data_IF_048885708621
#
_entry.id   IF_048885708621
#
_cell.length_a   1.000
_cell.length_b   1.000
_cell.length_c   1.000
_cell.angle_alpha   90.00
_cell.angle_beta   90.00
_cell.angle_gamma   90.00
#
_symmetry.space_group_name_H-M   'P 1'
#
loop_
_entity.id
_entity.type
_entity.pdbx_description
1 polymer ?
#
# COMPACT_ATOMS: atom_id res chain seq x y z
N UNK A 1 -70.21 55.75 -18.56
CA UNK A 1 -68.96 55.86 -19.82
C UNK A 1 -67.92 54.45 -19.26
N UNK A 2 -67.93 53.83 -19.85
CA UNK A 2 -66.91 53.01 -19.63
C UNK A 2 -66.23 52.97 -21.08
N UNK A 3 -64.64 53.55 -20.43
CA UNK A 3 -64.02 53.13 -21.99
C UNK A 3 -63.16 51.84 -22.32
N UNK A 4 -63.03 51.25 -23.03
CA UNK A 4 -62.86 50.17 -23.95
C UNK A 4 -60.72 50.37 -23.17
N UNK A 5 -60.14 50.04 -22.70
CA UNK A 5 -59.06 49.71 -22.12
C UNK A 5 -58.33 49.26 -23.92
N UNK A 6 -57.70 50.13 -24.42
CA UNK A 6 -56.52 50.36 -25.71
C UNK A 6 -55.89 49.34 -25.82
N UNK A 7 -56.28 48.52 -26.74
CA UNK A 7 -55.69 46.91 -27.16
C UNK A 7 -54.09 47.05 -26.82
N UNK A 8 -53.34 47.98 -27.07
CA UNK A 8 -51.89 48.45 -26.85
C UNK A 8 -51.67 48.48 -25.72
N UNK A 9 -52.52 49.00 -24.56
CA UNK A 9 -52.05 48.63 -23.62
C UNK A 9 -51.88 47.58 -22.73
N UNK A 10 -52.66 46.78 -23.04
CA UNK A 10 -52.64 45.52 -22.79
C UNK A 10 -51.83 44.65 -22.96
N UNK A 11 -51.39 44.55 -24.28
CA UNK A 11 -51.01 44.12 -25.08
C UNK A 11 -49.11 44.46 -24.34
N UNK A 12 -48.67 45.70 -23.98
CA UNK A 12 -47.33 46.06 -24.06
C UNK A 12 -47.22 45.36 -21.94
N UNK A 13 -48.14 45.60 -20.99
CA UNK A 13 -48.38 44.98 -19.75
C UNK A 13 -47.90 43.33 -20.29
N UNK A 14 -48.76 42.15 -20.74
CA UNK A 14 -48.17 40.87 -20.97
C UNK A 14 -47.02 40.66 -22.01
N UNK A 15 -46.55 41.49 -22.85
CA UNK A 15 -45.63 41.81 -23.12
C UNK A 15 -44.07 41.42 -22.34
N UNK A 16 -44.46 42.82 -21.69
CA UNK A 16 -43.39 43.16 -20.21
C UNK A 16 -43.07 41.96 -18.92
N UNK A 17 -44.64 41.44 -19.10
CA UNK A 17 -44.69 40.11 -17.66
C UNK A 17 -43.79 39.15 -18.61
N UNK A 18 -44.15 38.71 -20.04
CA UNK A 18 -43.38 37.49 -20.74
C UNK A 18 -42.52 37.53 -20.49
N UNK A 19 -41.36 38.53 -20.92
CA UNK A 19 -39.91 38.83 -20.75
C UNK A 19 -39.41 39.25 -19.58
N UNK A 20 -40.17 39.02 -18.10
CA UNK A 20 -39.43 39.52 -16.96
C UNK A 20 -39.37 37.56 -16.92
N UNK A 21 -40.41 36.96 -16.90
CA UNK A 21 -40.55 35.63 -17.13
C UNK A 21 -39.39 34.88 -17.55
N UNK A 22 -39.24 35.67 -18.85
CA UNK A 22 -38.53 34.47 -19.88
C UNK A 22 -36.80 35.06 -19.47
N UNK A 23 -36.61 36.25 -19.03
CA UNK A 23 -35.34 36.88 -18.10
C UNK A 23 -35.15 35.83 -16.95
N UNK A 24 -36.32 36.00 -15.87
CA UNK A 24 -35.75 35.01 -14.89
C UNK A 24 -35.62 33.19 -14.75
N UNK A 25 -36.54 32.61 -16.33
CA UNK A 25 -36.56 31.46 -16.51
C UNK A 25 -34.36 31.44 -17.09
N UNK A 26 -34.24 32.08 -17.73
CA UNK A 26 -33.23 31.92 -18.24
C UNK A 26 -31.80 32.15 -17.81
N UNK A 27 -31.95 32.87 -16.14
CA UNK A 27 -31.43 33.40 -15.21
C UNK A 27 -31.30 32.12 -14.26
N UNK A 28 -32.37 31.32 -14.06
CA UNK A 28 -32.31 30.26 -13.31
C UNK A 28 -31.58 29.01 -14.00
N UNK A 29 -31.77 28.82 -15.33
CA UNK A 29 -31.27 27.97 -16.13
C UNK A 29 -29.46 28.30 -16.39
N UNK A 30 -29.18 29.91 -16.24
CA UNK A 30 -27.49 29.55 -16.14
C UNK A 30 -27.18 29.23 -15.01
N UNK A 31 -27.89 29.56 -13.85
CA UNK A 31 -27.24 29.20 -12.62
C UNK A 31 -26.89 27.84 -12.35
N UNK A 32 -28.13 26.99 -12.44
CA UNK A 32 -28.28 25.56 -12.37
C UNK A 32 -27.14 25.13 -13.40
N UNK A 33 -26.84 25.29 -14.53
CA UNK A 33 -25.70 24.87 -15.44
C UNK A 33 -24.14 25.13 -15.38
N UNK A 34 -24.02 26.34 -14.10
CA UNK A 34 -22.89 26.65 -13.78
C UNK A 34 -22.77 25.90 -12.69
N UNK A 35 -23.77 25.62 -11.54
CA UNK A 35 -23.51 24.63 -10.98
C UNK A 35 -22.96 23.40 -10.94
N UNK A 36 -24.09 22.95 -11.83
CA UNK A 36 -23.90 21.42 -12.24
C UNK A 36 -22.15 21.59 -13.18
N UNK A 37 -21.77 22.33 -13.81
CA UNK A 37 -20.38 22.57 -14.68
C UNK A 37 -19.07 22.40 -13.45
N UNK A 38 -19.78 23.07 -12.40
CA UNK A 38 -18.28 23.26 -10.83
C UNK A 38 -18.20 21.54 -10.48
N UNK A 39 -19.63 21.38 -10.31
CA UNK A 39 -19.35 19.87 -9.73
C UNK A 39 -19.29 18.55 -10.53
N UNK A 40 -18.93 18.79 -11.13
CA UNK A 40 -18.74 18.05 -12.58
C UNK A 40 -17.54 18.29 -12.98
N UNK A 41 -16.37 19.81 -12.70
CA UNK A 41 -15.84 19.40 -12.59
C UNK A 41 -14.20 19.20 -10.94
N UNK A 42 -15.59 19.33 -9.60
CA UNK A 42 -14.86 18.95 -8.78
C UNK A 42 -14.99 17.27 -8.61
N UNK A 43 -15.83 16.82 -9.14
CA UNK A 43 -16.04 15.55 -9.05
C UNK A 43 -15.01 14.54 -10.22
N UNK A 44 -14.99 15.26 -11.38
CA UNK A 44 -13.73 14.70 -11.84
C UNK A 44 -12.11 15.03 -11.25
N UNK A 45 -11.83 16.03 -10.81
CA UNK A 45 -10.59 15.75 -10.14
C UNK A 45 -10.71 14.73 -9.04
N UNK A 46 -12.07 15.11 -8.34
CA UNK A 46 -11.64 13.43 -7.39
C UNK A 46 -11.32 12.23 -7.48
N UNK A 47 -11.92 12.18 -8.90
CA UNK A 47 -11.69 10.98 -9.63
C UNK A 47 -10.56 10.87 -9.59
N UNK A 48 -9.77 11.94 -10.69
CA UNK A 48 -8.42 11.36 -10.81
C UNK A 48 -7.68 11.60 -9.78
N UNK A 49 -7.62 11.89 -8.52
CA UNK A 49 -6.80 11.99 -7.69
C UNK A 49 -7.23 10.71 -6.80
N UNK A 50 -8.41 10.19 -6.94
CA UNK A 50 -8.33 8.54 -6.35
C UNK A 50 -7.78 7.26 -7.53
N UNK A 51 -7.65 7.49 -8.64
CA UNK A 51 -7.23 6.93 -9.16
C UNK A 51 -5.69 7.04 -9.58
N UNK A 52 -5.12 8.51 -9.56
CA UNK A 52 -3.43 8.47 -8.66
C UNK A 52 -3.28 8.40 -7.36
N UNK A 53 -4.23 7.85 -6.28
CA UNK A 53 -3.77 7.22 -5.04
C UNK A 53 -3.87 5.36 -5.28
N UNK A 54 -4.99 5.32 -6.10
CA UNK A 54 -4.76 3.77 -6.04
C UNK A 54 -3.73 3.22 -6.71
N UNK A 55 -3.05 4.11 -7.79
CA UNK A 55 -2.22 3.31 -8.54
C UNK A 55 -0.62 3.66 -7.53
N UNK A 56 -0.52 4.59 -6.67
CA UNK A 56 0.43 4.48 -5.64
C UNK A 56 0.67 3.93 -4.77
N UNK A 57 -0.34 3.49 -4.36
CA UNK A 57 -0.77 2.58 -3.48
C UNK A 57 -0.18 1.00 -4.23
N UNK A 58 -1.03 0.40 -5.43
CA UNK A 58 -0.58 -0.62 -6.12
C UNK A 58 0.86 -0.94 -6.02
N UNK A 59 1.94 0.45 -6.36
CA UNK A 59 2.89 0.37 -6.77
C UNK A 59 4.03 0.46 -5.61
N UNK A 60 3.42 0.84 -4.39
CA UNK A 60 4.18 0.73 -2.94
C UNK A 60 3.83 -1.00 -2.41
N UNK A 61 2.94 -1.17 -2.87
CA UNK A 61 2.57 -2.81 -2.07
C UNK A 61 3.37 -3.70 -3.17
N UNK A 62 3.58 -3.43 -4.73
CA UNK A 62 4.33 -4.10 -5.33
C UNK A 62 5.53 -4.08 -5.00
N UNK A 63 6.16 -2.67 -4.87
CA UNK A 63 7.64 -2.48 -4.08
C UNK A 63 8.37 -3.37 -2.92
N UNK A 64 7.45 -3.25 -2.11
CA UNK A 64 7.46 -3.99 -0.58
C UNK A 64 7.50 -5.41 -0.72
N UNK A 65 6.89 -5.61 -1.90
CA UNK A 65 6.71 -7.40 -1.70
C UNK A 65 7.80 -7.90 -2.50
N UNK A 66 8.30 -7.00 -3.89
CA UNK A 66 9.43 -7.46 -4.37
C UNK A 66 10.78 -7.75 -2.98
N UNK A 67 11.15 -6.27 -2.40
CA UNK A 67 12.04 -6.03 -1.44
C UNK A 67 11.50 -6.99 -0.39
N UNK A 68 10.43 -7.69 0.41
CA UNK A 68 10.09 -8.80 0.98
C UNK A 68 10.78 -10.21 0.31
N UNK A 69 10.65 -10.50 -0.33
CA UNK A 69 10.92 -11.66 -1.60
C UNK A 69 12.21 -11.29 -1.52
N UNK A 70 12.73 -10.59 -2.04
CA UNK A 70 14.64 -10.48 -2.03
C UNK A 70 15.01 -10.42 -0.97
N UNK A 71 14.38 -9.92 0.44
CA UNK A 71 14.89 -10.30 1.58
C UNK A 71 15.16 -11.22 1.93
N UNK A 72 14.10 -12.37 2.14
CA UNK A 72 13.76 -13.76 2.15
C UNK A 72 14.83 -14.34 1.55
N UNK A 73 14.83 -14.74 0.08
CA UNK A 73 15.56 -15.33 -0.54
C UNK A 73 17.27 -15.19 -0.33
N UNK A 74 17.53 -13.41 0.18
CA UNK A 74 19.05 -13.69 0.59
C UNK A 74 19.38 -14.23 2.18
N UNK A 75 17.71 -14.53 3.02
CA UNK A 75 17.99 -14.86 4.20
C UNK A 75 17.97 -16.04 4.29
N UNK A 76 17.35 -16.76 3.41
CA UNK A 76 17.55 -18.13 3.21
C UNK A 76 18.87 -18.91 2.53
N UNK A 77 19.54 -18.25 1.16
CA UNK A 77 20.89 -18.45 1.40
C UNK A 77 21.82 -18.52 2.31
N UNK A 78 21.71 -17.21 2.90
CA UNK A 78 22.71 -17.13 4.26
C UNK A 78 22.48 -18.16 5.49
N UNK A 79 21.31 -18.36 5.68
CA UNK A 79 21.18 -20.03 6.53
C UNK A 79 21.38 -20.89 6.26
N UNK A 80 21.56 -21.29 4.74
CA UNK A 80 22.61 -22.24 4.06
C UNK A 80 23.72 -21.99 4.47
N UNK A 81 24.14 -20.98 3.78
CA UNK A 81 25.65 -20.92 4.13
C UNK A 81 26.28 -21.35 5.16
N UNK A 82 25.86 -20.59 6.42
CA UNK A 82 26.13 -20.62 8.07
C UNK A 82 25.76 -22.09 8.09
N UNK A 83 24.62 -23.08 7.55
CA UNK A 83 24.77 -24.21 8.21
C UNK A 83 25.92 -25.40 7.32
N UNK A 84 25.76 -24.58 6.23
CA UNK A 84 27.48 -25.19 5.44
C UNK A 84 28.77 -25.28 6.19
N UNK A 85 28.83 -23.78 6.37
CA UNK A 85 30.08 -23.79 7.41
C UNK A 85 30.25 -24.17 8.26
N UNK A 86 29.16 -24.26 9.64
CA UNK A 86 28.78 -25.01 10.81
C UNK A 86 29.31 -26.15 10.53
N UNK A 87 28.87 -27.14 9.33
CA UNK A 87 29.50 -28.66 9.14
C UNK A 87 30.65 -29.10 8.89
N UNK A 88 30.96 -27.37 8.34
CA UNK A 88 32.21 -27.90 7.96
C UNK A 88 33.46 -27.70 8.92
N UNK A 89 32.87 -26.94 9.47
CA UNK A 89 33.91 -26.92 11.05
C UNK A 89 33.93 -28.27 11.61
N UNK A 90 32.98 -28.22 11.96
CA UNK A 90 32.64 -29.82 12.81
C UNK A 90 33.35 -30.86 12.10
N UNK A 91 33.04 -31.03 11.18
CA UNK A 91 34.02 -32.22 10.10
C UNK A 91 35.59 -32.15 10.22
N UNK A 92 36.22 -30.68 10.29
CA UNK A 92 37.37 -30.56 10.26
C UNK A 92 38.09 -30.50 12.32
N UNK A 93 37.10 -29.61 12.85
CA UNK A 93 37.14 -29.91 14.29
C UNK A 93 37.41 -30.69 14.85
N UNK A 94 36.50 -32.35 14.59
CA UNK A 94 36.40 -33.71 14.96
C UNK A 94 38.17 -34.11 15.19
N UNK A 95 38.22 -34.42 13.71
CA UNK A 95 39.89 -35.18 13.50
C UNK A 95 40.84 -34.24 14.31
N UNK A 96 40.93 -32.90 14.24
CA UNK A 96 42.25 -32.22 14.88
C UNK A 96 41.54 -32.34 16.34
N UNK A 97 40.44 -32.02 17.33
CA UNK A 97 41.03 -32.07 18.40
C UNK A 97 41.22 -33.96 18.60
N UNK A 98 40.88 -34.97 18.27
CA UNK A 98 41.69 -36.42 18.38
C UNK A 98 42.92 -36.00 18.16
N UNK A 99 43.65 -35.34 17.40
CA UNK A 99 44.86 -35.18 17.21
C UNK A 99 45.54 -34.05 18.29
N UNK A 100 45.24 -33.20 18.43
CA UNK A 100 45.80 -32.30 19.59
C UNK A 100 44.80 -31.57 20.80
N UNK A 101 44.06 -32.83 21.89
CA UNK A 101 43.02 -31.97 22.23
C UNK A 101 43.44 -30.84 23.17
N UNK A 102 44.63 -30.63 23.49
CA UNK A 102 45.20 -29.42 24.16
C UNK A 102 44.64 -27.91 23.80
N UNK A 103 44.65 -27.90 22.41
CA UNK A 103 44.85 -26.66 21.46
C UNK A 103 44.04 -25.50 21.78
N UNK A 104 44.93 -24.60 22.31
CA UNK A 104 43.84 -23.50 22.77
C UNK A 104 43.28 -22.44 21.58
N UNK A 105 43.87 -22.84 20.20
CA UNK A 105 43.20 -21.77 19.31
C UNK A 105 41.68 -22.76 18.67
N UNK A 106 42.05 -24.00 18.96
CA UNK A 106 40.48 -24.59 18.61
C UNK A 106 39.62 -24.27 20.00
N UNK A 107 39.68 -23.91 20.85
CA UNK A 107 38.56 -23.64 21.82
C UNK A 107 38.46 -22.01 21.55
N UNK A 108 39.41 -21.14 21.14
CA UNK A 108 39.25 -20.00 20.51
C UNK A 108 38.34 -19.94 18.97
N UNK A 109 38.35 -21.00 18.48
CA UNK A 109 37.79 -21.09 17.37
C UNK A 109 36.14 -20.92 17.51
N UNK A 110 36.22 -22.45 18.00
CA UNK A 110 34.56 -22.88 19.09
C UNK A 110 33.84 -21.38 19.12
N UNK A 111 34.48 -20.82 20.35
CA UNK A 111 34.05 -19.70 20.91
C UNK A 111 33.13 -18.82 19.99
N UNK A 112 34.48 -18.17 18.63
CA UNK A 112 33.67 -17.19 17.65
C UNK A 112 32.83 -17.85 16.86
N UNK A 113 32.91 -19.42 16.83
CA UNK A 113 31.63 -19.39 16.13
C UNK A 113 30.11 -19.45 16.84
N UNK A 114 30.59 -20.03 18.18
CA UNK A 114 29.20 -20.19 18.87
C UNK A 114 28.78 -18.62 19.05
N UNK A 115 29.62 -17.44 19.37
CA UNK A 115 29.46 -16.30 18.99
C UNK A 115 28.73 -15.13 18.10
N UNK A 116 29.77 -15.82 16.81
CA UNK A 116 29.11 -15.42 15.47
C UNK A 116 27.80 -15.88 14.99
N UNK A 117 27.82 -17.31 15.21
CA UNK A 117 26.27 -18.21 14.97
C UNK A 117 25.41 -18.18 16.38
N UNK A 118 24.81 -17.79 16.86
CA UNK A 118 23.81 -18.10 17.99
C UNK A 118 22.99 -19.39 17.61
N UNK A 119 22.88 -20.62 18.37
CA UNK A 119 22.20 -21.75 18.55
C UNK A 119 20.90 -21.06 18.33
N UNK A 120 20.02 -20.23 17.42
CA UNK A 120 18.69 -20.59 16.54
C UNK A 120 18.21 -21.91 16.52
N UNK A 121 17.37 -22.59 17.48
CA UNK A 121 17.22 -23.68 17.22
C UNK A 121 15.75 -23.48 16.28
N UNK A 122 16.32 -23.04 15.19
CA UNK A 122 14.94 -23.64 14.09
C UNK A 122 13.91 -24.89 14.48
N UNK A 123 13.01 -24.73 15.59
CA UNK A 123 12.25 -25.63 15.68
C UNK A 123 11.25 -25.54 14.22
N UNK A 124 11.68 -26.85 13.35
CA UNK A 124 10.47 -26.83 12.20
C UNK A 124 8.95 -26.34 12.49
N UNK A 125 8.12 -25.93 11.41
CA UNK A 125 6.68 -26.14 12.02
C UNK A 125 6.03 -26.87 12.85
N UNK A 126 6.22 -28.19 11.85
CA UNK A 126 5.78 -29.83 12.13
C UNK A 126 6.28 -29.53 14.07
N UNK A 127 7.59 -29.54 14.54
CA UNK A 127 8.20 -29.51 15.91
C UNK A 127 7.43 -28.63 16.67
N UNK A 128 6.80 -27.38 16.44
CA UNK A 128 6.38 -26.72 17.04
C UNK A 128 4.56 -27.04 17.26
N UNK A 129 3.90 -27.64 16.31
CA UNK A 129 3.27 -27.79 16.26
C UNK A 129 2.24 -29.45 16.91
N UNK A 130 4.02 -29.90 17.29
CA UNK A 130 3.68 -31.56 18.48
C UNK A 130 3.88 -30.62 19.53
N UNK A 131 4.91 -30.04 19.93
CA UNK A 131 4.73 -29.31 21.11
C UNK A 131 3.41 -28.67 21.71
N UNK A 132 3.04 -28.23 20.88
CA UNK A 132 1.82 -27.27 21.51
C UNK A 132 0.13 -28.21 21.71
N UNK A 133 0.40 -29.78 21.32
CA UNK A 133 -0.21 -30.78 21.29
C UNK A 133 0.17 -31.68 22.49
N UNK A 134 1.01 -31.62 23.53
CA UNK A 134 1.34 -32.38 24.61
C UNK A 134 1.07 -31.17 26.11
N UNK A 135 0.01 -30.08 25.69
CA UNK A 135 -0.22 -29.50 26.67
C UNK A 135 -1.78 -29.84 26.79
#
# INVERSE_FOLDING_TARGET
>A
MNDPLSAGEAGGIFAGVVALLALLGKGAQWLLNWNDARVSSRSAKLDAWHAELERREERLDAEQKAYQDRLESRLKKLEGENQALRLAFELVAVPLRAIDPGNPKLAQAEELLRSAFPLVPQVPAEMRAALGAID
#
